data_IF_769911583935
#
_entry.id   IF_769911583935
#
_cell.length_a   1.000
_cell.length_b   1.000
_cell.length_c   1.000
_cell.angle_alpha   90.00
_cell.angle_beta   90.00
_cell.angle_gamma   90.00
#
_symmetry.space_group_name_H-M   'P 1'
#
loop_
_entity.id
_entity.type
_entity.pdbx_description
1 polymer ?
#
# COMPACT_ATOMS: atom_id res chain seq x y z
N UNK A 1 -16.54 5.59 -2.72
CA UNK A 1 -17.19 7.07 -3.09
C UNK A 1 -18.79 7.24 -2.37
N UNK A 2 -18.14 8.15 -1.29
CA UNK A 2 -19.20 8.51 0.13
C UNK A 2 -20.62 8.82 -0.69
N UNK A 3 -20.36 9.98 -2.13
CA UNK A 3 -21.09 10.52 -2.22
C UNK A 3 -22.14 9.68 -3.00
N UNK A 4 -21.38 8.64 -4.02
CA UNK A 4 -22.28 8.10 -4.84
C UNK A 4 -22.75 6.65 -4.15
N UNK A 5 -22.47 6.38 -2.90
CA UNK A 5 -22.55 5.30 -2.22
C UNK A 5 -22.18 4.40 -2.93
N UNK A 6 -21.26 4.72 -3.83
CA UNK A 6 -20.28 3.02 -4.49
C UNK A 6 -18.91 2.51 -3.67
N UNK A 7 -18.91 1.29 -3.97
CA UNK A 7 -17.78 0.65 -3.70
C UNK A 7 -16.36 0.71 -4.69
N UNK A 8 -15.12 1.68 -4.73
CA UNK A 8 -14.42 1.86 -5.79
C UNK A 8 -13.18 0.50 -5.34
N UNK A 9 -13.08 -0.85 -5.89
CA UNK A 9 -12.04 -1.40 -5.91
C UNK A 9 -11.01 -1.51 -7.44
N UNK A 10 -10.00 -0.95 -6.75
CA UNK A 10 -8.93 -0.63 -7.38
C UNK A 10 -8.32 -2.42 -7.44
N UNK A 11 -7.78 -3.00 -8.41
CA UNK A 11 -7.33 -4.21 -8.70
C UNK A 11 -6.07 -4.64 -9.52
N UNK A 12 -5.10 -5.27 -9.75
CA UNK A 12 -4.48 -5.29 -10.74
C UNK A 12 -4.50 -7.11 -11.42
N UNK A 13 -4.58 -7.24 -12.72
CA UNK A 13 -4.01 -8.30 -13.07
C UNK A 13 -3.25 -8.35 -14.45
N UNK A 14 -2.89 -9.89 -14.52
CA UNK A 14 -1.82 -9.92 -15.88
C UNK A 14 -2.52 -9.10 -16.65
N UNK A 15 -1.35 -8.63 -17.58
CA UNK A 15 -1.54 -8.37 -19.22
C UNK A 15 -0.73 -8.52 -19.83
N UNK A 16 -1.07 -9.19 -20.97
CA UNK A 16 -0.11 -9.76 -22.38
C UNK A 16 0.85 -8.41 -22.82
N UNK A 17 2.60 -8.85 -22.54
CA UNK A 17 3.03 -7.63 -23.01
C UNK A 17 3.67 -7.08 -22.11
N UNK A 18 2.41 -6.13 -21.24
CA UNK A 18 2.71 -5.12 -20.02
C UNK A 18 2.95 -5.24 -18.83
N UNK A 19 3.35 -6.89 -18.19
CA UNK A 19 3.05 -7.81 -17.26
C UNK A 19 2.23 -7.68 -16.27
N UNK A 20 1.99 -6.91 -15.37
CA UNK A 20 0.55 -6.59 -14.17
C UNK A 20 0.30 -5.03 -14.12
N UNK A 21 -0.94 -5.08 -14.21
CA UNK A 21 -1.63 -3.33 -14.64
C UNK A 21 -2.87 -2.92 -13.19
N UNK A 22 -3.26 -2.24 -12.69
CA UNK A 22 -4.35 -2.23 -12.32
C UNK A 22 -5.76 -1.44 -13.24
N UNK A 23 -6.74 -1.87 -12.38
CA UNK A 23 -7.54 -1.34 -13.24
C UNK A 23 -8.84 -1.04 -11.64
N UNK A 24 -10.07 -0.26 -12.21
CA UNK A 24 -11.00 -0.14 -10.94
C UNK A 24 -12.17 -0.78 -11.31
N UNK A 25 -12.75 -1.88 -10.61
CA UNK A 25 -14.24 -2.01 -10.35
C UNK A 25 -15.25 -1.50 -9.87
N UNK A 26 -16.62 -0.83 -10.07
CA UNK A 26 -17.27 -0.43 -9.12
C UNK A 26 -18.54 -0.83 -8.84
N UNK A 27 -18.99 -0.64 -7.60
CA UNK A 27 -20.07 -1.95 -7.15
C UNK A 27 -20.92 -0.63 -6.51
N UNK A 28 -22.62 -1.51 -6.21
CA UNK A 28 -23.18 -0.74 -5.13
C UNK A 28 -23.56 -1.67 -4.25
N UNK A 29 -23.66 -2.72 -4.04
CA UNK A 29 -23.63 -3.86 -3.50
C UNK A 29 -22.75 -4.48 -2.50
N UNK A 30 -21.16 -4.60 -2.71
CA UNK A 30 -20.16 -4.96 -2.25
C UNK A 30 -20.04 -6.48 -3.03
N UNK A 31 -21.18 -6.63 -3.92
CA UNK A 31 -20.85 -8.46 -4.38
C UNK A 31 -20.94 -8.02 -6.08
N UNK A 32 -21.68 -7.19 -7.02
CA UNK A 32 -21.45 -7.29 -8.28
C UNK A 32 -20.38 -6.05 -8.15
N UNK A 33 -19.09 -6.37 -9.20
CA UNK A 33 -18.76 -5.60 -9.39
C UNK A 33 -18.43 -4.93 -11.12
N UNK A 34 -19.14 -3.84 -11.59
CA UNK A 34 -18.47 -3.63 -13.09
C UNK A 34 -17.48 -3.16 -13.29
N UNK A 35 -16.25 -4.08 -14.14
CA UNK A 35 -14.94 -3.80 -14.06
C UNK A 35 -15.14 -2.58 -15.51
N UNK A 36 -13.94 -1.43 -15.23
CA UNK A 36 -13.84 -0.78 -16.55
C UNK A 36 -12.61 -1.08 -17.02
N UNK A 37 -12.46 -0.84 -18.56
CA UNK A 37 -11.36 -1.24 -19.40
C UNK A 37 -10.00 -0.19 -19.09
N UNK A 38 -10.08 0.64 -18.64
CA UNK A 38 -8.85 1.42 -18.99
C UNK A 38 -8.40 0.74 -17.83
N UNK A 39 -6.73 0.89 -18.49
CA UNK A 39 -5.53 1.15 -17.32
C UNK A 39 -5.26 1.86 -16.79
N UNK A 40 -5.20 1.62 -15.28
CA UNK A 40 -4.81 2.99 -14.79
C UNK A 40 -3.22 3.42 -14.24
N UNK A 41 -2.50 2.67 -14.39
CA UNK A 41 -1.20 2.22 -14.18
C UNK A 41 -0.85 0.96 -13.56
N UNK A 42 0.98 1.06 -12.65
CA UNK A 42 1.37 -0.39 -12.10
C UNK A 42 0.82 -0.87 -11.32
N UNK A 43 0.87 -1.84 -11.39
CA UNK A 43 0.25 -2.83 -10.03
C UNK A 43 0.36 -2.35 -8.78
N UNK A 44 -0.28 -3.17 -7.82
CA UNK A 44 -0.27 -2.71 -6.06
C UNK A 44 -0.63 -1.63 -6.05
N UNK A 45 -1.49 -0.77 -6.93
CA UNK A 45 -1.89 0.53 -6.48
C UNK A 45 -2.93 0.75 -5.11
N UNK A 46 -2.24 1.69 -4.70
CA UNK A 46 -2.96 2.35 -3.11
C UNK A 46 -3.78 3.48 -3.52
N UNK A 47 -4.80 3.58 -3.40
CA UNK A 47 -5.48 4.47 -3.57
C UNK A 47 -5.70 5.35 -2.43
N UNK A 48 -5.88 7.35 -2.74
CA UNK A 48 -6.23 7.94 -1.41
C UNK A 48 -6.26 9.47 -1.89
N UNK A 49 -7.22 10.46 -1.07
CA UNK A 49 -7.91 11.48 -1.86
C UNK A 49 -7.28 12.05 -0.79
N UNK A 50 -6.94 13.84 -1.56
CA UNK A 50 -6.41 14.63 -0.92
C UNK A 50 -6.72 16.06 -1.75
N UNK A 51 -7.01 17.50 -1.07
CA UNK A 51 -7.61 18.39 -2.13
C UNK A 51 -8.32 18.16 -3.87
N UNK A 52 -9.34 17.51 -3.02
CA UNK A 52 -10.33 17.45 -4.61
C UNK A 52 -9.45 16.31 -5.69
N UNK A 53 -8.66 16.10 -5.50
CA UNK A 53 -8.04 14.88 -6.37
C UNK A 53 -7.99 13.32 -5.99
N UNK A 54 -7.49 12.83 -6.75
CA UNK A 54 -6.98 10.98 -6.15
C UNK A 54 -5.81 10.84 -6.60
N UNK A 55 -5.30 10.23 -5.87
CA UNK A 55 -3.84 10.05 -5.93
C UNK A 55 -3.69 8.43 -5.64
N UNK A 56 -2.64 7.96 -6.41
CA UNK A 56 -2.14 6.16 -6.59
C UNK A 56 -0.77 6.31 -5.75
N UNK A 57 -0.18 5.23 -4.80
CA UNK A 57 1.20 4.58 -4.93
C UNK A 57 0.91 2.80 -5.29
N UNK A 58 2.22 3.05 -6.64
CA UNK A 58 1.99 1.80 -6.82
C UNK A 58 3.44 1.18 -6.97
N UNK A 59 3.59 -0.19 -7.87
CA UNK A 59 4.71 -0.51 -7.23
C UNK A 59 5.13 -0.47 -8.41
N UNK A 60 6.58 -0.29 -9.03
CA UNK A 60 7.09 0.18 -10.07
C UNK A 60 8.58 -1.64 -10.09
N UNK A 61 7.57 -2.14 -10.72
CA UNK A 61 8.47 -3.98 -10.87
C UNK A 61 8.96 -3.74 -9.90
N UNK A 62 10.27 -4.04 -10.03
CA UNK A 62 11.18 -4.15 -8.85
C UNK A 62 12.22 -3.57 -8.32
N UNK A 63 12.31 -1.75 -8.40
CA UNK A 63 12.80 -0.69 -8.50
C UNK A 63 12.56 0.09 -7.54
N UNK A 64 11.44 0.64 -7.39
CA UNK A 64 10.79 2.03 -6.67
C UNK A 64 9.52 1.72 -6.90
N UNK A 65 9.05 2.89 -5.68
CA UNK A 65 7.27 3.10 -5.96
C UNK A 65 7.10 4.55 -6.60
N UNK A 66 6.14 4.21 -7.37
CA UNK A 66 5.65 5.47 -7.85
C UNK A 66 4.52 6.10 -7.81
N UNK A 67 4.24 7.18 -7.72
CA UNK A 67 2.95 7.82 -7.44
C UNK A 67 2.47 8.30 -8.58
N UNK A 68 0.84 8.32 -8.97
CA UNK A 68 -0.22 8.90 -9.46
C UNK A 68 -0.72 9.61 -9.21
N UNK A 69 -1.68 10.70 -10.10
CA UNK A 69 -2.94 11.72 -9.19
C UNK A 69 -3.83 11.53 -10.90
N UNK A 70 -5.14 11.35 -10.52
CA UNK A 70 -6.32 11.92 -11.19
C UNK A 70 -7.43 12.30 -10.67
N UNK A 71 -7.79 13.42 -11.79
CA UNK A 71 -9.04 14.37 -11.20
C UNK A 71 -10.42 13.20 -10.55
N UNK A 72 -10.46 12.74 -11.53
CA UNK A 72 -12.02 11.35 -11.02
C UNK A 72 -11.48 10.22 -10.04
N UNK A 73 -10.26 9.89 -10.54
CA UNK A 73 -10.01 8.29 -9.67
C UNK A 73 -10.27 6.76 -10.53
N UNK A 74 -10.91 7.35 -11.71
CA UNK A 74 -11.69 6.30 -12.52
C UNK A 74 -10.80 6.60 -13.69
N UNK A 75 -10.26 7.46 -14.51
CA UNK A 75 -10.00 7.37 -15.81
C UNK A 75 -8.25 8.58 -15.81
N UNK A 76 -7.83 8.64 -17.23
CA UNK A 76 -6.51 9.74 -17.26
C UNK A 76 -5.05 9.64 -15.68
N UNK A 77 -5.03 8.81 -15.57
CA UNK A 77 -4.08 8.58 -14.64
C UNK A 77 -2.57 9.39 -14.78
N UNK A 78 -1.97 9.89 -14.36
CA UNK A 78 -1.07 10.71 -14.82
C UNK A 78 0.58 10.37 -13.63
N UNK A 79 1.41 9.84 -14.10
CA UNK A 79 2.66 9.34 -13.34
C UNK A 79 3.42 10.42 -12.79
N UNK A 80 3.90 10.27 -11.84
CA UNK A 80 4.13 11.54 -10.82
C UNK A 80 5.55 11.26 -10.12
N UNK A 81 5.96 11.23 -9.07
CA UNK A 81 7.17 11.09 -8.44
C UNK A 81 7.67 9.71 -8.40
N UNK A 82 9.03 9.27 -8.58
CA UNK A 82 9.07 7.98 -7.96
C UNK A 82 9.75 7.63 -6.25
N UNK A 83 10.02 7.03 -5.20
CA UNK A 83 10.78 6.85 -4.43
C UNK A 83 10.29 5.58 -3.87
N UNK A 84 11.28 5.55 -2.52
CA UNK A 84 11.42 4.49 -1.82
C UNK A 84 12.06 3.26 -2.28
N UNK A 85 13.32 2.85 -3.04
CA UNK A 85 13.53 2.00 -3.42
C UNK A 85 13.72 0.35 -2.75
N UNK A 86 13.25 -0.29 -3.90
CA UNK A 86 12.72 -1.89 -3.25
C UNK A 86 11.53 -1.69 -2.18
N UNK A 87 10.45 -0.64 -2.98
CA UNK A 87 9.15 -0.83 -2.48
C UNK A 87 8.57 -2.50 -3.13
N UNK A 88 7.37 -2.78 -1.82
CA UNK A 88 7.38 -3.70 -2.39
C UNK A 88 5.61 -3.67 -2.64
N UNK A 89 5.07 -3.76 -0.96
CA UNK A 89 3.80 -3.52 -0.81
C UNK A 89 3.49 -2.09 0.11
N UNK A 90 2.38 -1.76 0.00
CA UNK A 90 1.98 -0.28 0.29
C UNK A 90 0.61 -0.31 1.43
N UNK A 91 0.46 0.64 1.62
CA UNK A 91 -1.07 1.01 2.68
C UNK A 91 -0.80 2.19 2.60
N UNK A 92 -1.62 3.69 2.36
CA UNK A 92 -2.01 4.87 2.62
C UNK A 92 -2.78 5.14 3.49
N UNK A 93 -2.89 6.01 4.59
CA UNK A 93 -3.59 6.59 4.92
C UNK A 93 -3.05 8.19 5.38
N UNK A 94 -4.12 9.03 5.08
CA UNK A 94 -4.48 10.62 5.03
C UNK A 94 -5.00 11.07 6.54
N UNK A 95 -4.25 11.55 7.27
CA UNK A 95 -4.93 12.66 8.14
C UNK A 95 -4.53 14.47 8.01
N UNK A 96 -5.49 15.05 7.55
CA UNK A 96 -5.14 16.27 7.11
C UNK A 96 -4.05 16.39 5.85
N UNK A 97 -3.33 17.08 6.13
CA UNK A 97 -2.26 17.41 5.05
C UNK A 97 -0.95 16.23 5.31
N UNK A 98 -1.15 15.32 5.83
CA UNK A 98 0.08 14.34 5.82
C UNK A 98 -0.63 13.21 5.61
N UNK A 99 0.59 12.12 4.89
CA UNK A 99 -0.25 10.97 4.14
C UNK A 99 1.11 9.77 4.64
N UNK A 100 0.64 8.89 5.60
CA UNK A 100 1.32 8.51 6.00
C UNK A 100 1.21 6.68 5.46
N UNK A 101 2.28 6.72 4.63
CA UNK A 101 2.65 5.50 3.50
C UNK A 101 3.50 4.42 4.56
N UNK A 102 2.76 3.40 4.48
CA UNK A 102 3.12 1.63 5.50
C UNK A 102 3.57 1.31 4.43
N UNK A 103 4.96 0.46 4.00
CA UNK A 103 5.30 -0.61 3.20
C UNK A 103 6.66 -0.92 3.97
N UNK A 104 6.52 -2.59 3.06
CA UNK A 104 7.48 -2.67 3.30
C UNK A 104 8.63 -2.86 1.84
N UNK A 105 9.88 -3.44 1.94
CA UNK A 105 10.76 -3.43 1.66
C UNK A 105 11.58 -4.77 0.74
N UNK A 106 11.24 -5.25 -0.29
CA UNK A 106 12.15 -6.56 -0.75
C UNK A 106 13.43 -6.67 -0.66
N UNK A 107 14.39 -7.24 0.04
CA UNK A 107 15.77 -7.82 0.63
C UNK A 107 16.03 -7.14 2.00
N UNK A 108 15.48 -6.70 2.94
CA UNK A 108 15.49 -6.52 4.18
C UNK A 108 15.20 -7.65 4.77
N UNK A 109 15.96 -7.69 6.00
CA UNK A 109 16.33 -8.89 6.82
C UNK A 109 16.11 -8.46 8.72
N UNK A 110 15.04 -9.12 9.03
CA UNK A 110 13.31 -9.32 8.13
C UNK A 110 12.87 -8.52 7.57
N UNK A 111 12.64 -8.68 6.40
CA UNK A 111 11.14 -7.74 5.78
C UNK A 111 10.15 -7.33 6.47
N UNK A 112 9.80 -6.21 6.99
CA UNK A 112 9.17 -5.64 8.26
C UNK A 112 8.68 -4.35 7.66
N UNK A 113 7.56 -4.16 8.76
CA UNK A 113 6.39 -2.62 8.31
C UNK A 113 7.18 -1.73 8.65
N UNK A 114 7.26 -0.78 7.19
CA UNK A 114 8.12 0.61 7.74
C UNK A 114 7.01 1.46 7.76
N UNK A 115 7.25 2.79 8.00
CA UNK A 115 6.56 3.98 7.84
C UNK A 115 7.01 5.64 7.25
N UNK A 116 6.40 5.88 6.69
CA UNK A 116 7.46 7.60 6.48
C UNK A 116 5.98 7.93 6.09
N UNK A 117 6.15 9.37 6.13
CA UNK A 117 5.05 10.78 5.65
C UNK A 117 5.56 11.56 4.76
N UNK A 118 4.51 11.73 4.12
CA UNK A 118 4.70 12.78 3.25
C UNK A 118 3.91 13.86 3.73
N UNK A 119 4.73 15.27 3.10
CA UNK A 119 3.35 16.66 3.27
C UNK A 119 2.87 16.81 1.94
N UNK A 120 1.45 16.54 1.87
CA UNK A 120 0.96 16.74 1.08
C UNK A 120 0.45 18.15 0.30
N UNK A 121 0.89 19.14 1.13
CA UNK A 121 0.94 20.74 0.95
C UNK A 121 2.08 20.98 0.31
N UNK A 122 3.46 20.24 -0.34
CA UNK A 122 4.12 19.90 -1.02
C UNK A 122 3.68 20.07 -2.58
N UNK A 123 4.29 20.90 -3.27
CA UNK A 123 3.93 20.56 -5.19
C UNK A 123 4.26 19.05 -5.55
N UNK A 124 2.95 18.04 -6.21
CA UNK A 124 2.90 16.79 -6.27
C UNK A 124 4.35 16.22 -6.75
N UNK A 125 5.05 17.06 -7.65
CA UNK A 125 6.23 16.52 -7.97
C UNK A 125 7.24 16.27 -7.34
N UNK A 126 7.06 17.01 -6.46
CA UNK A 126 8.19 17.93 -4.85
C UNK A 126 7.69 16.67 -4.56
N UNK A 127 6.68 15.95 -3.87
CA UNK A 127 6.79 14.75 -2.77
C UNK A 127 7.63 13.50 -2.57
N UNK A 128 8.38 13.46 -1.09
CA UNK A 128 9.32 12.81 -0.87
C UNK A 128 9.21 12.17 0.28
N UNK A 129 8.88 11.20 0.38
CA UNK A 129 8.77 10.63 2.01
C UNK A 129 9.96 10.85 3.18
N UNK A 130 9.22 10.93 4.10
CA UNK A 130 10.11 11.17 5.65
C UNK A 130 11.24 10.00 5.33
N UNK A 131 12.28 10.29 6.20
CA UNK A 131 13.07 9.02 6.87
C UNK A 131 12.12 7.96 6.96
N UNK A 132 12.61 6.56 7.05
CA UNK A 132 11.48 5.86 7.90
C UNK A 132 11.63 5.41 9.09
N UNK A 133 10.73 4.80 9.62
CA UNK A 133 10.54 4.32 11.10
C UNK A 133 9.81 2.87 11.29
N UNK A 134 10.58 1.80 11.80
CA UNK A 134 9.80 0.47 11.77
C UNK A 134 8.62 0.64 12.95
N UNK A 135 7.53 0.08 11.98
CA UNK A 135 6.50 0.52 13.19
C UNK A 135 6.05 -0.92 13.59
N UNK A 136 6.65 -2.03 12.70
CA UNK A 136 6.01 -3.69 12.87
C UNK A 136 7.24 -4.76 12.45
N UNK A 137 7.82 -5.25 13.70
CA UNK A 137 8.69 -6.43 12.89
C UNK A 137 8.47 -8.27 13.26
N UNK A 138 8.38 -9.03 12.40
CA UNK A 138 8.34 -10.56 13.23
C UNK A 138 8.57 -10.78 14.17
N UNK A 139 7.62 -10.87 15.16
CA UNK A 139 8.19 -11.28 16.94
C UNK A 139 7.48 -12.80 17.27
N UNK A 140 6.37 -12.82 16.84
CA UNK A 140 5.25 -14.07 17.54
C UNK A 140 5.75 -15.16 16.39
N UNK A 141 5.15 -16.23 17.11
CA UNK A 141 6.08 -17.99 16.38
C UNK A 141 5.07 -17.64 14.90
N UNK A 142 3.69 -16.94 15.29
CA UNK A 142 2.66 -17.56 14.15
C UNK A 142 3.04 -16.14 13.05
N UNK A 143 4.10 -15.22 13.30
CA UNK A 143 4.49 -14.13 12.48
C UNK A 143 6.20 -14.79 11.61
N UNK A 144 6.47 -16.00 12.40
CA UNK A 144 7.82 -16.40 11.56
C UNK A 144 8.59 -16.11 12.61
N UNK A 145 8.59 -15.47 13.65
CA UNK A 145 9.77 -14.85 14.61
C UNK A 145 10.90 -15.49 15.42
N UNK A 146 10.24 -16.51 15.16
CA UNK A 146 11.32 -18.05 16.04
C UNK A 146 12.15 -18.58 14.09
N UNK A 147 11.88 -18.34 13.32
CA UNK A 147 12.31 -18.84 12.03
C UNK A 147 13.19 -18.25 11.67
N UNK A 148 14.25 -18.44 10.73
CA UNK A 148 16.05 -18.01 10.32
C UNK A 148 15.19 -16.86 9.90
N UNK A 149 16.27 -15.21 10.28
CA UNK A 149 16.58 -14.47 9.62
C UNK A 149 17.51 -14.13 8.97
N UNK A 150 16.56 -13.87 8.09
CA UNK A 150 17.03 -14.28 6.64
C UNK A 150 16.75 -12.62 5.60
N UNK A 151 17.40 -12.52 4.65
CA UNK A 151 17.17 -11.68 4.04
C UNK A 151 16.14 -11.86 2.70
N UNK A 152 14.80 -11.12 2.81
CA UNK A 152 14.03 -11.30 1.33
C UNK A 152 14.01 -11.21 0.56
N UNK A 153 13.36 -11.84 -0.50
CA UNK A 153 13.49 -11.88 -2.08
C UNK A 153 12.17 -11.40 -2.65
N UNK A 154 12.77 -10.82 -4.21
CA UNK A 154 11.23 -10.58 -5.00
C UNK A 154 10.61 -11.91 -5.09
N UNK A 155 9.41 -11.94 -5.20
CA UNK A 155 8.45 -13.08 -5.11
C UNK A 155 7.72 -13.45 -4.44
N UNK A 156 7.12 -14.53 -4.63
CA UNK A 156 5.85 -15.79 -3.48
C UNK A 156 7.21 -16.33 -2.31
N UNK A 157 7.33 -16.31 -1.36
CA UNK A 157 7.66 -17.41 -0.53
C UNK A 157 7.68 -18.81 -0.52
N UNK A 158 8.14 -19.76 -0.44
CA UNK A 158 8.12 -21.29 -0.87
C UNK A 158 7.66 -21.73 0.48
N UNK A 159 7.23 -21.00 1.72
CA UNK A 159 7.21 -21.33 2.67
C UNK A 159 6.73 -20.41 3.37
N UNK A 160 6.58 -20.82 5.11
CA UNK A 160 6.89 -20.15 6.21
C UNK A 160 8.09 -19.60 6.56
N UNK A 161 8.35 -18.14 6.43
CA UNK A 161 9.30 -16.96 6.68
C UNK A 161 9.84 -16.69 8.02
N UNK A 162 10.38 -15.38 8.53
CA UNK A 162 10.83 -14.58 9.38
C UNK A 162 10.11 -13.27 8.59
N UNK A 163 8.80 -13.01 7.96
CA UNK A 163 8.76 -11.73 6.98
C UNK A 163 7.41 -11.63 7.27
N UNK A 164 7.23 -9.48 7.30
CA UNK A 164 6.09 -9.15 7.40
C UNK A 164 5.72 -8.50 6.10
N UNK A 165 4.52 -8.15 5.19
CA UNK A 165 4.30 -7.96 4.16
C UNK A 165 2.37 -7.57 4.29
N UNK A 166 2.51 -6.84 2.75
CA UNK A 166 1.24 -6.38 2.54
C UNK A 166 0.24 -5.46 3.37
N UNK A 167 1.04 -4.45 4.29
CA UNK A 167 0.31 -3.71 4.45
C UNK A 167 -1.31 -3.27 4.20
N UNK A 168 -2.16 -2.90 5.19
CA UNK A 168 -3.68 -2.54 4.56
C UNK A 168 -4.15 -1.61 5.90
N UNK A 169 -4.48 -0.97 5.66
CA UNK A 169 -5.15 0.46 6.48
C UNK A 169 -6.84 0.13 6.88
N UNK A 170 -7.38 -0.19 8.07
CA UNK A 170 -9.28 -0.08 8.29
C UNK A 170 -9.01 0.96 9.36
N UNK A 171 -10.26 1.48 9.15
CA UNK A 171 -10.64 2.06 10.20
C UNK A 171 -11.61 2.30 10.82
N UNK A 172 -12.35 1.99 11.75
CA UNK A 172 -13.65 2.07 12.74
C UNK A 172 -13.73 2.61 13.57
N UNK A 173 -14.76 3.47 14.08
CA UNK A 173 -15.30 3.63 15.31
C UNK A 173 -13.88 4.96 15.86
N UNK A 174 -13.50 4.81 14.91
CA UNK A 174 -11.93 6.33 15.12
C UNK A 174 -11.28 5.93 15.59
N UNK A 175 -11.16 3.78 15.62
CA UNK A 175 -9.73 3.23 15.91
C UNK A 175 -9.12 2.92 14.16
N UNK A 176 -7.77 3.02 14.09
CA UNK A 176 -6.65 2.80 13.19
C UNK A 176 -6.44 1.63 13.83
N UNK A 177 -6.59 0.72 12.51
CA UNK A 177 -5.93 -0.82 12.40
C UNK A 177 -4.96 -1.20 11.12
N UNK A 178 -3.78 -1.76 11.32
CA UNK A 178 -2.89 -2.22 10.44
C UNK A 178 -2.90 -3.78 10.45
N UNK A 179 -3.65 -4.03 8.99
CA UNK A 179 -3.61 -5.58 8.90
C UNK A 179 -2.77 -5.70 7.93
N UNK A 180 -1.86 -6.88 8.43
CA UNK A 180 -0.76 -7.16 7.49
C UNK A 180 -0.74 -8.73 7.11
N UNK A 181 0.27 -9.09 6.17
CA UNK A 181 0.77 -10.51 5.68
C UNK A 181 1.81 -11.33 6.69
N UNK A 182 1.35 -12.23 7.22
CA UNK A 182 2.42 -12.74 8.61
C UNK A 182 3.51 -13.78 7.46
N UNK A 183 4.50 -14.27 8.27
CA UNK A 183 5.25 -15.78 7.91
C UNK A 183 5.60 -15.64 5.92
N UNK A 184 5.87 -14.65 5.67
CA UNK A 184 5.59 -14.82 4.45
C UNK A 184 4.42 -15.05 3.07
N UNK A 185 3.61 -14.33 3.28
CA UNK A 185 2.24 -14.46 3.10
C UNK A 185 1.21 -15.82 3.61
N UNK A 186 1.46 -16.49 4.65
CA UNK A 186 0.95 -17.52 5.30
C UNK A 186 -0.35 -17.39 6.12
N UNK A 187 -0.59 -15.93 6.37
CA UNK A 187 -1.70 -15.84 6.80
C UNK A 187 -1.78 -13.89 7.32
N UNK A 188 -3.13 -13.42 7.83
CA UNK A 188 -3.28 -12.17 7.67
C UNK A 188 -3.22 -11.96 9.38
N UNK A 189 -2.92 -10.89 9.62
CA UNK A 189 -3.04 -10.26 11.08
C UNK A 189 -3.84 -9.22 10.96
N UNK A 190 -4.21 -8.84 12.35
CA UNK A 190 -4.49 -7.31 12.80
C UNK A 190 -4.06 -6.74 13.81
N UNK A 191 -3.54 -5.68 13.91
CA UNK A 191 -2.86 -4.75 14.92
C UNK A 191 -3.35 -3.80 15.06
N UNK A 192 -3.95 -2.73 15.96
CA UNK A 192 -4.20 -1.96 16.02
C UNK A 192 -3.28 -0.66 16.43
N UNK A 193 -3.25 0.56 15.62
CA UNK A 193 -2.55 1.50 15.58
C UNK A 193 -2.75 2.81 16.64
N UNK A 194 -1.50 3.10 17.87
CA UNK A 194 -1.69 3.81 18.46
C UNK A 194 -0.96 5.36 18.22
N UNK A 195 -1.59 6.25 18.36
CA UNK A 195 -0.80 7.76 18.49
C UNK A 195 0.28 8.03 19.68
N UNK A 196 1.43 7.58 19.60
CA UNK A 196 1.69 8.34 20.59
C UNK A 196 2.13 9.69 20.91
N UNK A 197 1.24 10.28 21.72
CA UNK A 197 1.79 11.97 21.72
C UNK A 197 2.70 12.35 22.28
N UNK A 198 3.72 13.27 21.98
CA UNK A 198 5.02 13.69 22.54
C UNK A 198 4.31 14.23 23.87
N UNK A 199 4.99 14.32 25.17
CA UNK A 199 4.55 14.33 25.80
C UNK A 199 5.57 15.82 26.39
#
# INVERSE_FOLDING_TARGET
DDELKRIRMYFHQPMPEMGQMSFVALSGDGLNFDVRDEVLGLFYMRMFQHGGWHYGVAKDTNVDGLAYRSQDGLTGFEEGPHFLSGFRHAATWVDGDLLYLFYSLAGDEPERILLSTIDLKAKWPDWEPSTPEVILEPELAWEGGELPLEPSRYGAAKGAVRQLRDPGIYEEDGQLYLLYSVAGEQGIAIARLERVMDC
#
